data_IF_250246123006
#
_entry.id   IF_250246123006
#
_cell.length_a   1.000
_cell.length_b   1.000
_cell.length_c   1.000
_cell.angle_alpha   90.00
_cell.angle_beta   90.00
_cell.angle_gamma   90.00
#
_symmetry.space_group_name_H-M   'P 1'
#
loop_
_entity.id
_entity.type
_entity.pdbx_description
1 polymer ?
#
# COMPACT_ATOMS: atom_id res chain seq x y z
N UNK A 1 -18.33 47.61 -45.54
CA UNK A 1 -19.05 46.93 -44.11
C UNK A 1 -18.73 45.76 -44.04
N UNK A 2 -17.64 45.27 -43.60
CA UNK A 2 -16.85 43.85 -43.12
C UNK A 2 -17.15 43.35 -42.43
N UNK A 3 -18.10 42.33 -42.45
CA UNK A 3 -18.57 41.17 -41.23
C UNK A 3 -17.34 40.33 -40.98
N UNK A 4 -16.70 39.94 -39.66
CA UNK A 4 -15.99 39.48 -39.13
C UNK A 4 -16.66 38.25 -38.75
N UNK A 5 -16.64 37.12 -39.48
CA UNK A 5 -17.17 35.88 -38.29
C UNK A 5 -16.44 35.17 -37.72
N UNK A 6 -16.13 35.64 -35.87
CA UNK A 6 -15.76 34.80 -34.85
C UNK A 6 -15.80 33.20 -35.50
N UNK A 7 -15.19 32.46 -35.98
CA UNK A 7 -15.09 30.85 -35.30
C UNK A 7 -14.33 30.54 -33.85
N UNK A 8 -15.15 30.14 -32.99
CA UNK A 8 -14.83 29.79 -31.79
C UNK A 8 -14.51 28.12 -32.06
N UNK A 9 -13.34 28.07 -32.00
CA UNK A 9 -12.75 26.86 -31.77
C UNK A 9 -12.80 25.96 -30.10
N UNK A 10 -14.15 25.11 -30.32
CA UNK A 10 -14.52 24.26 -29.27
C UNK A 10 -13.69 22.89 -29.53
N UNK A 11 -11.96 23.29 -28.55
CA UNK A 11 -11.11 22.24 -28.30
C UNK A 11 -10.72 21.93 -26.71
N UNK A 12 -11.92 21.49 -26.46
CA UNK A 12 -11.93 20.92 -24.72
C UNK A 12 -12.76 19.91 -24.67
N UNK A 13 -12.06 18.23 -24.01
CA UNK A 13 -11.90 17.23 -23.98
C UNK A 13 -11.97 15.74 -24.38
N UNK A 14 -10.52 15.41 -25.05
CA UNK A 14 -9.94 14.20 -25.58
C UNK A 14 -8.71 13.57 -24.36
N UNK A 15 -8.51 14.74 -23.20
CA UNK A 15 -7.31 14.23 -22.37
C UNK A 15 -7.52 12.86 -21.50
N UNK A 16 -8.70 12.66 -21.06
CA UNK A 16 -9.40 11.65 -19.98
C UNK A 16 -9.35 10.08 -20.13
N UNK A 17 -10.05 9.81 -21.63
CA UNK A 17 -10.02 8.77 -22.22
C UNK A 17 -8.52 7.95 -22.34
N UNK A 18 -7.33 8.65 -22.81
CA UNK A 18 -6.10 7.92 -23.18
C UNK A 18 -5.82 6.87 -22.21
N UNK A 19 -6.14 7.58 -20.78
CA UNK A 19 -4.93 6.60 -20.00
C UNK A 19 -5.38 5.07 -19.56
N UNK A 20 -6.66 4.64 -19.57
CA UNK A 20 -7.83 3.50 -19.50
C UNK A 20 -7.09 2.75 -20.36
N UNK A 21 -7.18 2.88 -21.99
CA UNK A 21 -6.77 2.20 -22.77
C UNK A 21 -4.96 1.59 -22.54
N UNK A 22 -4.47 2.45 -21.97
CA UNK A 22 -2.49 2.01 -21.63
C UNK A 22 -2.36 0.96 -20.87
N UNK A 23 -3.15 1.34 -19.99
CA UNK A 23 -2.88 0.18 -18.38
C UNK A 23 -3.87 -0.82 -18.44
N UNK A 24 -4.66 -0.78 -19.62
CA UNK A 24 -5.31 -2.04 -19.68
C UNK A 24 -6.88 -2.57 -18.57
N UNK A 25 -7.49 -3.24 -19.16
CA UNK A 25 -9.11 -3.69 -17.93
C UNK A 25 -8.47 -4.40 -16.89
N UNK A 26 -8.91 -3.98 -15.55
CA UNK A 26 -8.71 -4.86 -14.50
C UNK A 26 -8.99 -6.05 -14.52
N UNK A 27 -10.26 -6.67 -14.93
CA UNK A 27 -10.82 -7.62 -15.10
C UNK A 27 -9.51 -8.83 -15.38
N UNK A 28 -9.54 -9.89 -14.99
CA UNK A 28 -8.60 -11.23 -14.51
C UNK A 28 -9.64 -12.48 -14.22
N UNK A 29 -9.45 -13.45 -14.79
CA UNK A 29 -10.02 -15.22 -15.25
C UNK A 29 -10.29 -15.45 -13.64
N UNK A 30 -9.17 -15.23 -12.91
CA UNK A 30 -8.85 -15.13 -11.16
C UNK A 30 -9.21 -14.34 -10.33
N UNK A 31 -9.87 -13.59 -9.83
CA UNK A 31 -10.21 -12.49 -9.09
C UNK A 31 -10.55 -11.52 -10.61
N UNK A 32 -10.97 -10.31 -10.10
CA UNK A 32 -9.97 -9.50 -9.23
C UNK A 32 -10.74 -9.62 -7.86
N UNK A 33 -9.57 -9.79 -6.84
CA UNK A 33 -10.29 -9.42 -5.32
C UNK A 33 -9.75 -8.76 -4.68
N UNK A 34 -10.52 -8.07 -3.62
CA UNK A 34 -9.85 -6.67 -3.10
C UNK A 34 -8.75 -7.04 -1.29
N UNK A 35 -8.04 -6.78 -1.67
CA UNK A 35 -6.68 -7.57 -1.04
C UNK A 35 -6.91 -7.55 0.93
N UNK A 36 -7.92 -6.31 0.79
CA UNK A 36 -8.00 -5.70 2.49
C UNK A 36 -9.36 -6.32 3.00
N UNK A 37 -10.33 -7.10 1.88
CA UNK A 37 -11.42 -7.53 2.69
C UNK A 37 -11.41 -9.29 2.02
N UNK A 38 -10.16 -9.51 1.35
CA UNK A 38 -10.31 -11.28 1.29
C UNK A 38 -9.07 -12.00 1.99
N UNK A 39 -9.85 -12.41 3.07
CA UNK A 39 -8.81 -13.38 4.01
C UNK A 39 -8.89 -15.08 3.96
N UNK A 40 -9.66 -15.13 3.06
CA UNK A 40 -10.16 -16.76 2.64
C UNK A 40 -8.69 -17.49 1.69
N UNK A 41 -9.41 -18.28 1.28
CA UNK A 41 -8.52 -19.22 0.50
C UNK A 41 -8.07 -18.52 -0.85
N UNK A 42 -8.77 -17.86 -1.83
CA UNK A 42 -8.32 -17.17 -2.67
C UNK A 42 -7.09 -16.65 -2.79
N UNK A 43 -7.02 -15.83 -1.15
CA UNK A 43 -5.69 -15.54 -0.79
C UNK A 43 -4.54 -16.00 -0.55
N UNK A 44 -4.43 -17.34 0.82
CA UNK A 44 -3.91 -18.23 0.17
C UNK A 44 -3.72 -19.17 -0.59
N UNK A 45 -3.89 -18.99 -1.78
CA UNK A 45 -3.49 -19.70 -2.86
C UNK A 45 -2.77 -18.79 -3.92
N UNK A 46 -3.03 -17.94 -3.66
CA UNK A 46 -2.20 -16.96 -4.56
C UNK A 46 -1.00 -16.81 -4.11
N UNK A 47 -1.11 -15.99 -2.43
CA UNK A 47 -0.01 -16.16 -1.71
C UNK A 47 1.38 -17.08 -1.88
N UNK A 48 0.42 -18.42 -1.55
CA UNK A 48 1.18 -19.61 -1.61
C UNK A 48 2.16 -20.49 -3.09
N UNK A 49 1.89 -19.48 -4.37
CA UNK A 49 2.50 -20.09 -4.68
C UNK A 49 3.13 -19.05 -5.91
N UNK A 50 2.19 -17.43 -5.99
CA UNK A 50 2.76 -16.58 -6.41
C UNK A 50 3.83 -15.51 -6.08
N UNK A 51 3.20 -15.74 -4.15
CA UNK A 51 3.68 -14.50 -3.23
C UNK A 51 4.44 -15.24 -2.59
N UNK A 52 5.26 -16.08 -2.36
CA UNK A 52 6.16 -16.24 -0.99
C UNK A 52 7.25 -15.58 -0.55
N UNK A 53 7.63 -15.62 0.77
CA UNK A 53 8.92 -14.69 1.40
C UNK A 53 10.21 -14.77 0.03
N UNK A 54 10.29 -15.35 -0.46
CA UNK A 54 11.49 -15.54 -1.83
C UNK A 54 10.98 -14.36 -2.74
N UNK A 55 9.80 -14.65 -3.08
CA UNK A 55 9.20 -13.44 -4.27
C UNK A 55 9.19 -12.08 -3.37
N UNK A 56 8.20 -12.07 -2.16
CA UNK A 56 8.00 -10.30 -2.00
C UNK A 56 9.84 -10.16 -1.26
N UNK A 57 10.57 -10.62 -1.29
CA UNK A 57 11.57 -10.34 -0.66
C UNK A 57 13.09 -10.16 -2.23
N UNK A 58 11.97 -10.21 -3.17
CA UNK A 58 12.89 -10.65 -4.74
C UNK A 58 14.08 -11.23 -4.75
N UNK A 59 14.03 -12.81 -4.50
CA UNK A 59 15.48 -13.03 -3.93
C UNK A 59 15.05 -14.10 -5.17
N UNK A 60 13.98 -15.02 -5.76
CA UNK A 60 13.62 -15.73 -6.81
C UNK A 60 12.13 -16.27 -7.16
N UNK A 61 12.02 -16.06 -8.58
CA UNK A 61 10.76 -16.51 -8.97
C UNK A 61 10.18 -18.01 -7.96
N UNK A 62 9.25 -18.09 -8.41
CA UNK A 62 8.39 -19.46 -8.01
C UNK A 62 7.84 -20.24 -9.37
N UNK A 63 6.73 -20.05 -9.82
CA UNK A 63 5.91 -20.25 -10.71
C UNK A 63 6.64 -19.19 -12.45
N UNK A 64 7.07 -18.71 -12.57
CA UNK A 64 7.27 -17.74 -13.31
C UNK A 64 9.21 -17.54 -13.07
N UNK A 65 9.86 -17.41 -14.62
CA UNK A 65 11.27 -17.42 -15.04
C UNK A 65 11.88 -16.68 -13.74
N UNK A 66 10.86 -14.92 -14.29
CA UNK A 66 11.38 -14.08 -13.65
C UNK A 66 10.82 -13.60 -12.43
N UNK A 67 10.90 -13.62 -10.81
CA UNK A 67 10.38 -12.56 -9.90
C UNK A 67 9.52 -11.71 -9.93
N UNK A 68 10.05 -11.01 -11.14
CA UNK A 68 8.90 -10.27 -11.91
C UNK A 68 6.72 -11.13 -12.30
N UNK A 69 7.32 -11.91 -13.15
CA UNK A 69 6.15 -12.51 -13.37
C UNK A 69 5.07 -13.39 -12.43
N UNK A 70 5.84 -13.52 -11.51
CA UNK A 70 4.83 -14.11 -9.87
C UNK A 70 4.42 -13.09 -9.30
N UNK A 71 4.90 -11.94 -9.28
CA UNK A 71 4.34 -10.21 -8.69
C UNK A 71 3.44 -9.98 -9.73
N UNK A 72 3.17 -10.39 -10.79
CA UNK A 72 2.35 -9.89 -11.97
C UNK A 72 1.02 -10.67 -12.18
N UNK A 73 1.32 -11.70 -11.61
CA UNK A 73 0.14 -13.18 -11.26
C UNK A 73 -0.71 -12.70 -10.33
N UNK A 74 0.27 -11.96 -9.33
CA UNK A 74 -0.47 -11.62 -8.23
C UNK A 74 -1.08 -10.37 -8.25
N UNK A 75 -0.60 -9.17 -8.80
CA UNK A 75 -1.32 -7.87 -8.99
C UNK A 75 -2.47 -8.16 -10.00
N UNK A 76 -2.85 -9.06 -10.48
CA UNK A 76 -3.96 -9.72 -11.69
C UNK A 76 -4.76 -10.00 -10.51
N UNK A 77 -4.52 -11.01 -9.82
CA UNK A 77 -5.55 -11.76 -8.92
C UNK A 77 -6.00 -10.45 -7.90
N UNK A 78 -5.21 -9.87 -7.43
CA UNK A 78 -5.16 -8.83 -6.23
C UNK A 78 -4.77 -7.54 -6.62
N UNK A 79 -5.51 -6.65 -7.20
CA UNK A 79 -4.89 -5.25 -8.16
C UNK A 79 -4.28 -4.13 -7.08
N UNK A 80 -4.80 -4.16 -5.85
CA UNK A 80 -4.77 -3.36 -4.57
C UNK A 80 -3.72 -4.63 -3.65
N UNK A 81 -2.82 -5.29 -3.75
CA UNK A 81 -2.10 -6.42 -3.29
C UNK A 81 -0.60 -5.35 -2.79
N UNK A 82 -0.85 -4.63 -1.39
CA UNK A 82 0.17 -3.47 -0.85
C UNK A 82 1.18 -4.07 -0.75
N UNK A 83 1.49 -5.00 -0.23
CA UNK A 83 2.75 -6.01 -0.29
C UNK A 83 3.52 -6.06 -1.73
N UNK A 84 2.78 -6.64 -2.64
CA UNK A 84 3.03 -7.06 -3.88
C UNK A 84 3.47 -5.83 -4.94
N UNK A 85 2.70 -4.63 -4.86
CA UNK A 85 2.56 -3.18 -5.55
C UNK A 85 4.16 -2.36 -4.51
N UNK A 86 4.53 -2.76 -3.55
CA UNK A 86 5.58 -2.61 -2.78
C UNK A 86 7.01 -3.65 -3.49
N UNK A 87 6.47 -4.31 -3.84
CA UNK A 87 7.44 -5.68 -4.32
C UNK A 87 8.04 -5.34 -5.93
N UNK A 88 6.90 -4.77 -6.42
CA UNK A 88 7.07 -4.53 -8.05
C UNK A 88 7.53 -3.10 -8.35
N UNK A 89 7.66 -2.40 -7.34
CA UNK A 89 7.81 -1.02 -7.29
C UNK A 89 9.42 -1.17 -6.46
N UNK A 90 10.15 -2.00 -5.47
CA UNK A 90 11.09 -2.02 -5.27
C UNK A 90 12.36 -2.79 -6.48
N UNK A 91 11.78 -3.79 -7.57
CA UNK A 91 12.33 -4.46 -8.14
C UNK A 91 12.56 -3.73 -9.42
N UNK A 92 11.38 -2.84 -10.07
CA UNK A 92 11.81 -1.73 -10.82
C UNK A 92 12.66 -1.08 -10.12
N UNK A 93 13.02 -0.39 -9.42
CA UNK A 93 14.22 0.66 -8.94
C UNK A 93 15.40 -0.77 -8.83
N UNK A 94 15.48 -1.70 -8.47
CA UNK A 94 16.41 -2.38 -8.54
C UNK A 94 17.02 -2.50 -9.69
N UNK A 95 16.20 -3.03 -10.49
CA UNK A 95 16.53 -3.30 -12.61
C UNK A 95 16.63 -2.23 -13.23
N UNK A 96 16.13 -0.91 -12.39
CA UNK A 96 16.41 0.43 -12.91
C UNK A 96 15.54 0.55 -14.41
N UNK A 97 14.57 0.07 -14.54
CA UNK A 97 13.96 -0.29 -15.19
C UNK A 97 12.14 -0.08 -14.92
N UNK A 98 11.14 0.91 -15.25
CA UNK A 98 9.90 0.96 -15.10
C UNK A 98 8.78 -0.34 -15.67
N UNK A 99 9.08 -1.04 -15.96
CA UNK A 99 8.42 -2.41 -16.63
C UNK A 99 9.88 -3.90 -16.45
N UNK A 100 9.49 -3.81 -15.19
CA UNK A 100 10.88 -5.01 -14.47
C UNK A 100 10.21 -6.21 -15.47
N UNK A 101 11.27 -7.19 -15.50
CA UNK A 101 11.36 -8.55 -15.93
C UNK A 101 10.18 -9.04 -15.70
N UNK A 102 9.51 -10.04 -16.15
CA UNK A 102 8.04 -10.76 -16.28
C UNK A 102 6.70 -10.00 -16.22
N UNK A 103 7.16 -8.70 -15.76
CA UNK A 103 5.87 -7.66 -15.63
C UNK A 103 5.37 -7.47 -16.78
N UNK A 104 3.68 -7.62 -17.05
CA UNK A 104 2.97 -6.94 -18.49
C UNK A 104 2.48 -5.63 -18.16
N UNK A 105 3.34 -5.11 -17.51
CA UNK A 105 2.80 -3.41 -17.34
C UNK A 105 4.06 -2.86 -16.42
N UNK A 106 4.09 -1.17 -16.67
CA UNK A 106 4.91 -0.80 -15.84
C UNK A 106 4.49 -0.31 -14.18
N UNK A 107 5.21 -0.14 -13.63
CA UNK A 107 4.78 0.21 -12.29
C UNK A 107 3.57 1.36 -12.17
N UNK A 108 3.68 2.38 -12.71
CA UNK A 108 2.61 3.24 -13.22
C UNK A 108 1.64 2.55 -12.97
N UNK A 109 1.43 2.18 -14.08
CA UNK A 109 0.13 1.08 -14.59
C UNK A 109 -0.58 -0.04 -13.89
N UNK A 110 0.67 -0.46 -12.97
CA UNK A 110 0.07 -1.06 -12.33
C UNK A 110 -0.47 -0.38 -10.77
N UNK A 111 -0.05 0.86 -10.16
CA UNK A 111 -0.63 1.84 -9.48
C UNK A 111 -2.19 2.38 -9.62
N UNK A 112 -1.81 2.32 -11.10
CA UNK A 112 -3.29 2.89 -11.64
C UNK A 112 -4.27 1.63 -11.38
N UNK A 113 -4.21 0.63 -12.17
CA UNK A 113 -4.60 -0.51 -12.30
C UNK A 113 -5.02 -0.81 -10.21
N UNK A 114 -4.84 -0.86 -9.44
CA UNK A 114 -4.66 -0.90 -8.07
C UNK A 114 -6.13 0.54 -8.11
N UNK A 115 -5.49 1.67 -8.29
CA UNK A 115 -6.73 2.91 -7.68
C UNK A 115 -8.16 2.73 -8.58
N UNK A 116 -7.96 2.62 -9.70
CA UNK A 116 -9.30 2.17 -10.52
C UNK A 116 -9.79 1.35 -9.86
N UNK A 117 -9.30 0.11 -9.76
CA UNK A 117 -10.23 -1.15 -8.33
C UNK A 117 -10.86 -0.95 -7.40
N UNK A 118 -9.61 -0.10 -6.54
CA UNK A 118 -10.41 0.34 -5.07
C UNK A 118 -9.97 1.52 -4.95
N UNK A 119 -10.87 2.51 -5.36
CA UNK A 119 -10.35 3.80 -5.25
C UNK A 119 -10.66 4.00 -3.60
N UNK A 120 -10.68 3.66 -2.93
CA UNK A 120 -11.16 4.13 -1.57
C UNK A 120 -9.74 3.48 -0.90
N UNK A 121 -8.87 2.71 -1.22
CA UNK A 121 -7.57 2.37 -0.68
C UNK A 121 -6.74 3.44 -0.91
N UNK A 122 -6.58 3.62 0.72
CA UNK A 122 -5.46 5.31 0.98
C UNK A 122 -3.89 4.21 1.04
N UNK A 123 -3.62 3.28 1.10
CA UNK A 123 -2.50 2.68 1.04
C UNK A 123 -2.15 2.76 -0.28
N UNK A 124 -2.91 2.45 -1.52
CA UNK A 124 -2.89 2.53 -2.69
C UNK A 124 -1.99 4.03 -3.37
N UNK A 125 -2.81 4.94 -2.64
CA UNK A 125 -2.83 6.34 -2.72
C UNK A 125 -1.23 6.76 -2.04
N UNK A 126 -0.57 6.11 -1.12
CA UNK A 126 0.62 6.34 -0.38
C UNK A 126 1.67 5.29 -0.90
N UNK A 127 1.42 4.17 -1.45
CA UNK A 127 2.43 3.68 -2.15
C UNK A 127 2.72 4.23 -3.91
N UNK A 128 1.66 5.22 -4.06
CA UNK A 128 1.94 6.15 -5.60
C UNK A 128 2.60 6.93 -5.33
N UNK A 129 2.32 7.64 -4.30
CA UNK A 129 3.06 8.79 -3.90
C UNK A 129 4.42 8.65 -3.43
N UNK A 130 5.01 7.53 -3.02
CA UNK A 130 6.64 6.83 -2.65
C UNK A 130 6.76 6.42 -4.18
N UNK A 131 6.44 6.27 -4.61
CA UNK A 131 6.80 5.57 -6.74
C UNK A 131 7.20 7.11 -6.71
N UNK A 132 6.29 8.17 -7.00
CA UNK A 132 6.43 9.27 -7.94
C UNK A 132 7.77 10.31 -7.36
N UNK A 133 7.61 9.95 -5.44
CA UNK A 133 8.66 10.75 -5.22
C UNK A 133 10.08 10.31 -5.86
N UNK A 134 10.37 8.92 -5.78
CA UNK A 134 11.24 8.26 -6.50
C UNK A 134 11.82 8.41 -8.17
N UNK A 135 10.67 9.29 -8.76
CA UNK A 135 10.50 9.21 -10.11
C UNK A 135 11.06 10.71 -10.08
N UNK A 136 11.06 11.74 -8.86
CA UNK A 136 10.99 13.11 -9.19
C UNK A 136 9.66 14.02 -8.79
N UNK A 137 8.82 13.42 -9.05
CA UNK A 137 7.67 14.09 -9.29
C UNK A 137 6.58 14.27 -7.71
N UNK A 138 7.59 15.44 -7.06
CA UNK A 138 7.07 16.03 -5.58
C UNK A 138 5.82 16.21 -5.78
N UNK A 139 5.59 17.24 -6.86
CA UNK A 139 4.01 17.47 -6.57
C UNK A 139 2.68 16.90 -6.38
N UNK A 140 3.06 16.10 -7.72
CA UNK A 140 1.98 15.04 -7.84
C UNK A 140 1.41 13.94 -6.47
N UNK A 141 3.01 13.57 -5.89
CA UNK A 141 2.82 12.87 -5.20
C UNK A 141 3.05 13.48 -3.44
N UNK A 142 2.92 14.82 -3.71
CA UNK A 142 1.96 15.18 -2.57
C UNK A 142 0.60 15.88 -2.97
N UNK A 143 -0.35 15.35 -3.77
CA UNK A 143 -1.54 15.18 -3.71
C UNK A 143 -2.14 13.97 -3.96
N UNK A 144 -1.64 12.91 -4.28
CA UNK A 144 -1.46 11.84 -3.82
C UNK A 144 -1.68 10.83 -1.99
N UNK A 145 -0.32 11.48 -1.65
CA UNK A 145 -0.12 11.36 -0.22
C UNK A 145 -1.52 11.73 0.51
N UNK A 146 -1.30 13.61 0.18
CA UNK A 146 -2.67 14.28 0.86
C UNK A 146 -4.25 13.10 0.53
N UNK A 147 -4.53 12.84 -0.72
CA UNK A 147 -5.61 11.37 -1.20
C UNK A 147 -5.42 10.39 -0.37
N UNK A 148 -4.58 10.02 0.07
CA UNK A 148 -4.29 9.16 0.65
C UNK A 148 -4.89 8.95 2.59
N UNK A 149 -4.53 10.26 2.67
CA UNK A 149 -4.70 10.03 4.12
C UNK A 149 -5.83 10.53 4.50
N UNK A 150 -6.65 11.06 3.29
CA UNK A 150 -8.32 11.21 3.65
C UNK A 150 -9.01 9.82 3.28
N UNK A 151 -8.06 8.62 3.40
CA UNK A 151 -8.55 7.14 3.39
C UNK A 151 -7.93 6.66 4.17
N UNK A 152 -7.52 7.12 5.28
CA UNK A 152 -6.56 6.32 5.77
C UNK A 152 -7.22 5.15 6.77
N UNK A 153 -6.71 4.03 7.30
CA UNK A 153 -7.18 3.23 7.75
C UNK A 153 -7.09 3.48 8.97
N UNK A 154 -7.86 3.45 10.26
CA UNK A 154 -8.45 3.82 11.31
C UNK A 154 -7.12 3.17 12.21
N UNK A 155 -6.11 2.16 12.35
CA UNK A 155 -5.22 1.86 13.19
C UNK A 155 -4.26 0.79 12.14
N UNK A 156 -3.13 1.62 11.26
CA UNK A 156 -2.41 0.01 10.46
C UNK A 156 -1.24 1.21 9.86
N UNK A 157 -0.35 0.47 11.24
CA UNK A 157 1.25 1.03 11.52
C UNK A 157 2.17 0.61 10.23
N UNK A 158 1.72 -0.02 8.89
CA UNK A 158 2.57 0.08 7.38
C UNK A 158 1.92 1.00 6.79
N UNK A 159 0.71 2.11 6.81
CA UNK A 159 -0.04 2.90 5.71
C UNK A 159 1.01 4.09 6.92
N UNK A 160 0.82 3.97 8.69
CA UNK A 160 1.43 5.20 8.65
C UNK A 160 3.30 5.63 8.74
N UNK A 161 3.87 3.94 8.47
CA UNK A 161 5.18 3.51 8.37
C UNK A 161 5.36 4.63 6.75
N UNK A 162 4.74 3.90 5.92
CA UNK A 162 4.63 4.07 4.81
C UNK A 162 4.21 5.72 4.49
N UNK A 163 3.58 6.05 5.20
CA UNK A 163 3.19 7.99 5.33
C UNK A 163 4.48 8.79 5.39
N UNK A 164 5.50 8.37 6.64
CA UNK A 164 6.45 8.80 7.58
C UNK A 164 7.27 8.53 6.28
N UNK A 165 7.55 7.53 5.31
CA UNK A 165 9.21 7.59 4.72
C UNK A 165 8.35 8.78 3.42
N UNK A 166 7.46 8.80 3.16
CA UNK A 166 6.72 9.99 2.00
C UNK A 166 7.03 11.44 2.33
N UNK A 167 6.67 11.70 3.65
CA UNK A 167 7.31 13.13 4.32
C UNK A 167 8.49 13.15 4.61
N UNK A 168 9.22 12.15 4.43
CA UNK A 168 10.93 12.03 4.95
C UNK A 168 11.85 12.58 4.00
N UNK A 169 11.43 12.06 2.59
CA UNK A 169 11.62 11.78 1.01
C UNK A 169 10.91 13.55 0.40
N UNK A 170 9.86 14.00 1.18
CA UNK A 170 9.95 15.41 1.11
C UNK A 170 10.45 16.43 1.60
N UNK A 171 11.33 15.63 2.47
CA UNK A 171 12.05 16.82 3.59
C UNK A 171 10.47 17.36 4.64
N UNK A 172 9.93 16.52 5.05
CA UNK A 172 8.92 17.38 5.65
C UNK A 172 9.00 16.23 7.01
N UNK A 173 10.04 16.63 7.82
CA UNK A 173 10.32 15.88 8.55
C UNK A 173 9.91 16.14 10.22
N UNK A 174 8.33 16.93 10.39
CA UNK A 174 7.67 17.07 11.85
C UNK A 174 6.33 16.31 11.36
N UNK A 175 6.42 16.09 9.90
CA UNK A 175 5.19 14.97 9.52
C UNK A 175 5.39 13.57 9.50
N UNK A 176 6.71 13.52 8.96
CA UNK A 176 7.48 12.41 8.72
C UNK A 176 7.52 11.96 10.39
N UNK A 177 8.13 12.37 11.13
CA UNK A 177 8.36 12.11 12.77
C UNK A 177 6.73 11.63 13.56
N UNK A 178 6.18 12.50 13.39
CA UNK A 178 4.57 12.62 13.64
C UNK A 178 3.73 10.96 13.07
N UNK A 179 4.31 10.57 11.70
CA UNK A 179 3.37 9.53 10.96
C UNK A 179 4.77 8.35 11.74
N UNK A 180 5.77 8.18 12.05
CA UNK A 180 6.77 7.11 12.47
C UNK A 180 6.23 6.84 13.78
N UNK A 181 6.13 7.86 14.93
CA UNK A 181 5.95 7.96 16.15
C UNK A 181 4.55 6.69 16.62
N UNK A 182 3.30 7.25 15.43
CA UNK A 182 2.09 6.35 15.33
C UNK A 182 2.68 5.25 14.94
N UNK A 183 3.48 4.68 13.66
CA UNK A 183 3.80 3.05 13.75
C UNK A 183 4.38 2.75 14.42
N UNK A 184 5.50 3.20 14.93
CA UNK A 184 6.00 2.16 16.24
C UNK A 184 5.73 2.38 17.73
N UNK A 185 4.47 2.92 17.77
CA UNK A 185 3.17 3.02 19.02
C UNK A 185 2.49 1.78 18.92
N UNK A 186 2.08 1.47 17.43
CA UNK A 186 1.64 0.55 16.90
C UNK A 186 2.25 -0.78 16.41
N UNK A 187 3.35 -0.83 16.76
CA UNK A 187 4.27 -1.76 16.93
C UNK A 187 4.99 -2.51 15.65
N UNK A 188 5.30 -0.91 14.69
CA UNK A 188 5.96 -1.18 13.45
C UNK A 188 7.50 -1.69 13.97
N UNK A 189 7.97 -2.60 13.72
CA UNK A 189 9.37 -3.13 13.67
C UNK A 189 10.41 -2.88 13.29
N UNK A 190 10.05 -2.31 12.28
CA UNK A 190 11.36 -1.66 11.28
C UNK A 190 12.25 -0.46 11.69
N UNK A 191 13.48 -0.87 11.72
CA UNK A 191 13.81 0.75 12.58
C UNK A 191 14.47 1.62 11.33
N UNK A 192 13.97 1.24 10.24
CA UNK A 192 15.17 1.92 9.29
C UNK A 192 14.56 3.52 9.03
N UNK A 193 12.84 4.15 9.69
CA UNK A 193 12.67 5.90 9.11
C UNK A 193 13.20 6.21 10.56
N UNK A 194 12.78 5.71 11.58
CA UNK A 194 13.95 6.15 13.16
C UNK A 194 15.03 6.21 12.68
N UNK A 195 15.91 5.06 11.91
CA UNK A 195 17.57 5.97 12.19
C UNK A 195 17.45 7.26 11.25
N UNK A 196 16.76 7.01 9.99
CA UNK A 196 16.61 8.20 8.94
C UNK A 196 16.26 9.50 9.87
N UNK A 197 15.61 9.42 10.94
CA UNK A 197 15.28 10.94 11.37
C UNK A 197 16.40 10.98 12.20
N UNK A 198 16.96 9.91 12.92
CA UNK A 198 18.08 9.91 14.04
C UNK A 198 19.13 10.36 13.53
N UNK A 199 19.81 10.26 12.03
CA UNK A 199 20.77 10.67 11.47
C UNK A 199 20.80 12.43 11.34
N UNK A 200 19.48 12.75 11.41
CA UNK A 200 19.21 14.20 10.84
C UNK A 200 18.82 14.51 12.35
N UNK A 201 19.03 14.40 13.65
CA UNK A 201 18.82 14.42 14.74
C UNK A 201 16.98 15.41 14.92
N UNK A 202 16.44 14.47 14.00
CA UNK A 202 15.15 14.89 14.00
C UNK A 202 14.38 14.00 14.99
N UNK A 203 14.39 12.65 15.24
CA UNK A 203 13.81 11.49 15.90
C UNK A 203 13.64 12.48 17.51
N UNK A 204 12.20 11.97 17.70
CA UNK A 204 12.01 12.06 19.29
C UNK A 204 11.48 10.68 19.24
N UNK A 205 11.42 10.22 20.59
CA UNK A 205 10.66 9.20 21.04
C UNK A 205 9.46 9.34 21.47
N UNK A 206 8.25 8.84 21.15
CA UNK A 206 7.29 9.01 21.19
C UNK A 206 7.11 9.05 22.97
N UNK A 207 5.84 10.23 23.62
CA UNK A 207 5.12 10.28 24.55
C UNK A 207 4.85 9.22 24.97
N UNK A 208 4.59 9.10 26.05
CA UNK A 208 4.29 7.64 26.98
C UNK A 208 2.67 7.94 26.58
N UNK A 209 1.74 6.86 25.75
CA UNK A 209 0.72 7.10 26.17
C UNK A 209 -0.34 7.01 27.57
N UNK A 210 -1.41 7.96 27.83
CA UNK A 210 -1.76 8.18 29.36
C UNK A 210 -2.42 7.03 29.87
N UNK A 211 -1.80 6.45 31.30
CA UNK A 211 -2.05 5.50 32.01
C UNK A 211 -3.61 5.02 31.58
N UNK A 212 -4.38 5.73 31.64
CA UNK A 212 -5.92 5.42 31.35
C UNK A 212 -5.99 5.09 30.12
N UNK A 213 -5.04 4.68 28.96
CA UNK A 213 -5.07 3.93 27.83
C UNK A 213 -4.87 2.22 27.85
N UNK A 214 -4.40 2.13 28.87
CA UNK A 214 -3.48 0.26 29.42
C UNK A 214 -5.39 -0.23 29.50
N UNK A 215 -5.67 -1.12 28.23
CA UNK A 215 -6.78 -1.93 28.08
C UNK A 215 -6.62 -2.63 29.22
N UNK A 216 -7.46 -2.55 30.28
CA UNK A 216 -8.08 -3.55 30.91
C UNK A 216 -8.48 -4.92 31.00
N UNK A 217 -7.34 -5.63 31.66
CA UNK A 217 -7.08 -6.66 31.34
C UNK A 217 -8.68 -7.40 30.92
N UNK A 218 -9.00 -8.38 30.20
CA UNK A 218 -9.83 -8.85 29.95
C UNK A 218 -10.53 -10.24 31.04
N UNK A 219 -11.07 -9.81 31.77
CA UNK A 219 -11.32 -10.70 33.08
C UNK A 219 -11.20 -12.51 32.32
N UNK A 220 -10.97 -13.05 32.96
CA UNK A 220 -11.21 -14.51 32.80
C UNK A 220 -12.36 -14.77 33.14
N UNK A 221 -13.34 -15.80 32.46
CA UNK A 221 -14.43 -16.57 32.77
C UNK A 221 -13.84 -17.07 33.84
N UNK A 222 -14.55 -16.71 35.00
CA UNK A 222 -14.38 -17.67 36.10
C UNK A 222 -15.64 -19.09 36.01
N UNK A 223 -14.51 -20.24 35.90
CA UNK A 223 -14.98 -21.82 35.87
C UNK A 223 -16.07 -21.98 37.13
N UNK A 224 -17.16 -21.93 36.78
CA UNK A 224 -18.20 -21.99 37.29
C UNK A 224 -17.80 -24.11 37.67
N UNK A 225 -17.83 -24.25 39.00
CA UNK A 225 -17.24 -25.56 39.63
C UNK A 225 -18.60 -26.07 39.77
N UNK A 226 -19.10 -26.94 38.95
CA UNK A 226 -19.86 -27.87 38.69
C UNK A 226 -20.09 -29.14 39.79
N UNK A 227 -20.77 -29.43 40.33
CA UNK A 227 -20.28 -30.23 41.53
C UNK A 227 -21.00 -31.33 41.33
N UNK A 228 -20.58 -32.54 41.25
CA UNK A 228 -20.41 -33.72 41.16
C UNK A 228 -21.07 -34.14 41.90
N UNK A 229 -22.65 -34.58 42.25
CA UNK A 229 -23.08 -35.51 43.27
C UNK A 229 -22.80 -36.59 42.84
N UNK A 230 -22.28 -38.06 44.29
CA UNK A 230 -22.15 -39.13 43.82
C UNK A 230 -23.19 -39.90 44.10
N UNK A 231 -23.71 -40.67 43.27
CA UNK A 231 -24.70 -41.54 43.24
C UNK A 231 -24.14 -42.66 44.36
N UNK A 232 -25.09 -42.91 45.37
CA UNK A 232 -24.66 -44.52 45.95
C UNK A 232 -26.10 -45.86 45.35
N UNK A 233 -25.81 -46.52 46.00
CA UNK A 233 -25.42 -47.81 45.26
C UNK A 233 -26.69 -48.45 44.52
#
# INVERSE_FOLDING_TARGET
>A
VRKYLFLLCMLGGLAAQADEMTCGSVGNAFGPFDYRHQFGEPKRLVESAHFTPYIESLIRGRTALHVGGDIDYTLRAFPNHHRALLSMMNLALREQNKKPRGSRYTVDCWLDRAERFAPDDGMVKVLWANWLIKQGNKTEALSKLEAGLKQAPESDMNFDYSVGLAYFDLQRYEESLAAAQRAYRAGFQLPGLKQKLSKLGRWQEPAPLPEDAEAKPAAAPEATAEQATPAAP
#
